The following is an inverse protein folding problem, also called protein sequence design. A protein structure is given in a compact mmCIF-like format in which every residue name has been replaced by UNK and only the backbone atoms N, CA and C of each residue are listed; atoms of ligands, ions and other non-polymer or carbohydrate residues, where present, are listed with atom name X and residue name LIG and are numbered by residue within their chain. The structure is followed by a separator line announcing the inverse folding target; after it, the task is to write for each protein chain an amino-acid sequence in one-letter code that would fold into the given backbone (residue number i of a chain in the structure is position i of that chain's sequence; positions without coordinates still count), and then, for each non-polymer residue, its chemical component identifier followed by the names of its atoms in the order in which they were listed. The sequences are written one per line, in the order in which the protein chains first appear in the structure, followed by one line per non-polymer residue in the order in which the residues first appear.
data_IF_399183391093
#
_entry.id   IF_399183391093
#
_cell.length_a   1.000
_cell.length_b   1.000
_cell.length_c   1.000
_cell.angle_alpha   90.00
_cell.angle_beta   90.00
_cell.angle_gamma   90.00
#
_symmetry.space_group_name_H-M   'P 1'
#
loop_
_entity.id
_entity.type
_entity.pdbx_description
1 polymer ?
#
# COMPACT_ATOMS: atom_id res chain seq x y z
N UNK A 1 17.66 22.08 11.27
CA UNK A 1 16.33 22.14 9.63
C UNK A 1 14.83 21.95 10.66
N UNK A 2 14.44 22.63 10.29
CA UNK A 2 12.82 21.99 10.75
C UNK A 2 12.31 21.39 10.16
N UNK A 3 11.88 20.12 11.18
CA UNK A 3 11.15 18.86 10.88
C UNK A 3 9.75 19.22 10.02
N UNK A 4 9.57 19.06 8.78
CA UNK A 4 8.31 19.48 8.12
C UNK A 4 7.26 17.73 8.40
N UNK A 5 6.48 18.32 9.52
CA UNK A 5 5.72 16.95 9.92
C UNK A 5 4.48 16.81 8.41
N UNK A 6 4.05 17.26 7.83
CA UNK A 6 2.96 17.42 6.73
C UNK A 6 3.03 16.00 5.77
N UNK A 7 4.34 16.11 5.38
CA UNK A 7 5.09 15.08 4.57
C UNK A 7 4.52 13.49 5.30
N UNK A 8 4.70 13.74 6.04
CA UNK A 8 3.76 11.77 7.09
C UNK A 8 2.47 11.50 7.16
N UNK A 9 1.52 13.45 7.05
CA UNK A 9 0.06 13.10 6.51
C UNK A 9 -0.32 12.09 5.74
N UNK A 10 0.43 12.48 4.46
CA UNK A 10 0.49 11.68 3.08
C UNK A 10 0.76 10.13 3.23
N UNK A 11 1.40 9.56 3.86
CA UNK A 11 2.47 8.56 4.32
C UNK A 11 1.00 7.64 4.62
N UNK A 12 0.00 7.37 3.84
CA UNK A 12 -1.36 5.97 4.88
C UNK A 12 -0.42 4.75 4.51
N UNK A 13 0.50 4.12 3.87
CA UNK A 13 1.22 2.67 4.29
C UNK A 13 2.14 2.89 5.01
N UNK A 14 2.15 3.41 6.01
CA UNK A 14 3.17 3.85 7.25
C UNK A 14 2.61 3.98 8.53
N UNK A 15 2.04 3.18 9.80
CA UNK A 15 1.36 2.94 10.91
C UNK A 15 1.82 4.49 11.51
N UNK A 16 1.17 5.00 12.22
CA UNK A 16 1.38 5.75 13.16
C UNK A 16 2.74 5.64 14.04
N UNK A 17 2.80 4.61 14.57
CA UNK A 17 3.82 4.33 15.74
C UNK A 17 5.16 4.13 15.15
N UNK A 18 5.09 4.12 13.76
CA UNK A 18 6.64 3.77 13.23
C UNK A 18 6.98 5.58 12.99
N UNK A 19 6.29 6.43 12.42
CA UNK A 19 6.38 7.68 12.23
C UNK A 19 6.41 8.53 13.92
N UNK A 20 6.23 7.91 14.62
CA UNK A 20 6.66 8.10 16.49
C UNK A 20 8.28 7.50 16.80
N UNK A 21 8.40 6.36 16.10
CA UNK A 21 9.45 5.65 16.23
C UNK A 21 11.13 6.66 15.11
N UNK A 22 10.69 7.11 14.33
CA UNK A 22 11.45 7.96 13.26
C UNK A 22 11.39 9.30 13.73
N UNK A 23 10.70 9.90 14.76
CA UNK A 23 10.76 11.09 15.28
C UNK A 23 11.49 11.28 16.73
N UNK A 24 11.47 10.26 17.37
CA UNK A 24 12.31 9.97 18.10
C UNK A 24 13.58 9.67 17.75
N UNK A 25 14.01 8.93 16.80
CA UNK A 25 15.36 8.64 16.88
C UNK A 25 15.91 10.06 16.19
N UNK A 26 15.00 10.77 15.49
CA UNK A 26 15.43 12.36 14.98
C UNK A 26 16.07 13.25 15.69
N UNK A 27 14.97 13.30 16.60
CA UNK A 27 14.67 14.20 17.72
C UNK A 27 16.10 13.68 19.12
N UNK A 28 16.79 12.27 18.72
CA UNK A 28 17.52 11.47 20.05
C UNK A 28 17.01 12.00 21.24
N UNK A 29 15.39 11.31 21.04
CA UNK A 29 14.74 11.32 22.60
C UNK A 29 14.03 9.71 22.65
N UNK A 30 14.49 9.85 23.92
CA UNK A 30 14.22 7.85 24.24
C UNK A 30 12.62 7.53 24.41
N UNK A 31 12.15 6.65 24.58
CA UNK A 31 11.09 6.39 24.71
C UNK A 31 10.50 6.55 25.74
N UNK A 32 11.33 6.41 27.16
CA UNK A 32 11.41 6.68 28.91
C UNK A 32 11.27 8.06 28.77
N UNK A 33 12.27 9.29 28.14
CA UNK A 33 12.15 10.80 28.41
C UNK A 33 10.85 11.48 27.67
N UNK A 34 10.67 10.59 25.91
CA UNK A 34 9.19 11.00 26.01
C UNK A 34 8.00 10.56 26.73
N UNK A 35 8.03 9.41 27.14
CA UNK A 35 6.88 9.24 28.51
C UNK A 35 6.75 9.99 30.05
N UNK A 36 7.88 10.48 30.54
CA UNK A 36 8.12 11.32 30.94
C UNK A 36 7.56 13.16 30.66
N UNK A 37 8.23 13.19 29.17
CA UNK A 37 7.34 14.60 29.13
C UNK A 37 5.75 14.96 28.53
N UNK A 38 5.25 13.38 28.24
CA UNK A 38 4.15 13.59 27.95
C UNK A 38 3.09 13.12 28.54
N UNK A 39 3.55 12.53 30.20
CA UNK A 39 2.91 12.00 31.26
C UNK A 39 2.10 11.00 30.74
N UNK A 40 3.11 9.76 30.05
CA UNK A 40 2.52 8.70 30.14
C UNK A 40 3.26 7.59 30.42
N UNK A 41 2.37 6.64 30.66
CA UNK A 41 3.64 5.30 30.76
C UNK A 41 4.34 4.62 29.39
N UNK A 42 5.76 4.40 29.98
CA UNK A 42 6.71 3.88 28.97
C UNK A 42 6.23 2.80 28.48
N UNK A 43 5.67 1.92 29.33
CA UNK A 43 5.19 0.44 28.29
C UNK A 43 3.96 1.23 27.44
N UNK A 44 3.21 2.54 27.70
CA UNK A 44 2.45 2.72 26.46
C UNK A 44 2.86 2.71 25.16
N UNK A 45 4.16 4.28 25.51
CA UNK A 45 4.42 4.64 24.18
C UNK A 45 5.42 3.42 23.45
N UNK A 46 5.73 2.35 24.33
CA UNK A 46 6.76 1.24 23.63
C UNK A 46 4.60 0.41 22.50
N UNK A 47 4.33 0.61 23.12
CA UNK A 47 2.82 -0.16 22.80
C UNK A 47 2.16 0.69 21.45
N UNK A 48 2.85 1.79 21.49
CA UNK A 48 1.94 2.80 20.14
C UNK A 48 3.16 2.44 18.85
N UNK A 49 4.63 2.58 19.58
CA UNK A 49 5.16 2.02 18.49
C UNK A 49 5.28 0.70 17.66
N UNK A 50 4.95 -0.15 18.77
CA UNK A 50 4.60 -1.54 18.00
C UNK A 50 3.76 -2.01 17.87
N UNK A 51 2.66 -0.68 17.99
CA UNK A 51 1.46 -0.91 17.23
C UNK A 51 0.44 -2.04 17.85
N UNK A 52 1.05 -2.46 19.34
CA UNK A 52 0.27 -3.13 20.07
C UNK A 52 -1.24 -2.30 20.72
N UNK A 53 -1.20 -1.13 20.74
CA UNK A 53 -2.41 -0.14 21.09
C UNK A 53 -2.09 1.06 20.53
N UNK A 54 -3.51 1.60 19.92
CA UNK A 54 -3.73 2.42 19.15
C UNK A 54 -3.80 3.68 19.87
N UNK A 55 -3.45 5.15 19.19
CA UNK A 55 -3.70 6.31 19.48
C UNK A 55 -4.87 6.71 20.02
N UNK A 56 -5.16 6.98 21.13
CA UNK A 56 -6.34 8.07 21.61
C UNK A 56 -6.10 9.39 21.34
N UNK A 57 -7.00 10.34 21.18
CA UNK A 57 -7.16 11.54 21.25
C UNK A 57 -6.08 12.10 22.60
N UNK A 58 -6.64 12.16 23.71
CA UNK A 58 -5.70 12.25 24.81
C UNK A 58 -3.77 12.17 24.42
N UNK A 59 -3.76 10.63 24.38
CA UNK A 59 -2.33 10.31 24.38
C UNK A 59 -1.58 11.01 22.70
N UNK A 60 -2.25 11.08 21.54
CA UNK A 60 -2.18 11.80 20.52
C UNK A 60 -1.49 13.42 21.08
N UNK A 61 -2.34 14.29 21.40
CA UNK A 61 -2.07 15.35 21.65
C UNK A 61 -0.79 15.11 23.00
N UNK A 62 -1.15 14.99 23.75
CA UNK A 62 0.00 14.88 24.67
C UNK A 62 1.57 14.51 24.68
N UNK A 63 1.70 13.66 23.59
CA UNK A 63 2.77 13.02 22.86
C UNK A 63 3.17 14.93 21.96
N UNK A 64 2.27 15.11 21.18
CA UNK A 64 2.25 15.98 19.88
C UNK A 64 2.88 17.00 20.97
N UNK A 65 2.38 18.01 21.92
CA UNK A 65 2.91 18.64 22.63
C UNK A 65 4.21 18.76 23.38
N UNK A 66 4.67 17.68 23.77
CA UNK A 66 6.07 16.91 24.29
C UNK A 66 6.67 17.20 23.19
N UNK A 67 6.55 16.53 21.91
CA UNK A 67 7.17 16.98 20.74
C UNK A 67 7.48 18.16 19.94
N UNK A 68 6.98 19.06 20.35
CA UNK A 68 6.17 20.24 19.83
C UNK A 68 6.34 19.99 18.26
N UNK A 69 5.20 19.40 17.96
CA UNK A 69 4.77 19.12 16.89
C UNK A 69 3.62 19.86 16.75
N UNK A 70 3.27 21.24 15.69
CA UNK A 70 2.24 21.92 15.75
C UNK A 70 1.43 21.13 14.91
N UNK A 71 0.63 20.28 14.84
CA UNK A 71 -0.75 19.56 14.16
C UNK A 71 -1.40 18.95 14.92
N UNK A 72 -2.53 19.68 15.33
CA UNK A 72 -3.19 19.02 16.60
C UNK A 72 -3.92 17.91 15.73
N UNK A 73 -3.83 16.89 16.58
CA UNK A 73 -3.99 15.22 15.82
C UNK A 73 -3.51 14.63 15.16
N UNK A 74 -2.37 14.99 15.32
CA UNK A 74 -1.32 14.10 14.39
C UNK A 74 -1.24 13.10 14.27
N UNK A 75 -1.25 12.29 14.87
CA UNK A 75 -0.92 11.02 15.19
C UNK A 75 -2.43 10.12 15.68
N UNK A 76 -3.41 11.01 15.07
CA UNK A 76 -4.70 10.69 15.41
C UNK A 76 -4.58 10.32 13.71
N UNK A 77 -4.62 11.54 13.05
CA UNK A 77 -4.65 11.45 11.70
C UNK A 77 -4.21 10.79 11.07
N UNK A 78 -2.91 10.37 11.34
CA UNK A 78 -1.72 9.28 10.52
C UNK A 78 -2.32 7.87 10.58
N UNK A 79 -3.09 7.77 11.89
CA UNK A 79 -3.55 6.37 12.40
C UNK A 79 -4.68 6.33 11.84
N UNK A 80 -6.06 7.10 10.99
CA UNK A 80 -6.83 6.94 10.67
C UNK A 80 -6.80 6.67 9.11
N UNK A 81 -5.80 7.65 8.62
CA UNK A 81 -5.31 7.31 7.27
C UNK A 81 -4.94 5.92 6.79
N UNK A 82 -3.77 5.54 7.74
CA UNK A 82 -3.30 4.04 7.43
C UNK A 82 -4.52 3.15 7.94
N UNK A 83 -5.30 3.57 8.68
CA UNK A 83 -6.60 1.92 9.18
C UNK A 83 -7.32 2.35 7.67
N UNK A 84 -7.94 3.30 7.06
CA UNK A 84 -8.28 3.71 5.87
C UNK A 84 -7.63 2.74 4.67
N UNK A 85 -6.21 3.26 4.73
CA UNK A 85 -5.70 2.73 3.78
C UNK A 85 -5.69 0.94 3.70
N UNK A 86 -5.31 0.89 4.62
CA UNK A 86 -5.60 -0.78 5.19
C UNK A 86 -7.02 -1.71 4.69
N UNK A 87 -7.86 -1.11 5.16
CA UNK A 87 -9.38 -1.67 4.86
C UNK A 87 -9.59 -1.29 3.59
N UNK A 88 -9.19 -0.39 2.58
CA UNK A 88 -9.70 0.11 0.81
C UNK A 88 -8.75 -1.27 0.72
N UNK A 89 -7.60 -1.17 0.89
CA UNK A 89 -6.44 -2.51 0.58
C UNK A 89 -6.99 -3.80 0.52
N UNK A 90 -7.74 -4.38 1.78
CA UNK A 90 -8.27 -6.04 1.87
C UNK A 90 -9.74 -5.64 0.91
N UNK A 91 -10.30 -4.79 0.65
CA UNK A 91 -11.62 -4.71 0.19
C UNK A 91 -11.13 -4.89 -2.11
N UNK A 92 -9.79 -4.39 -2.08
CA UNK A 92 -9.04 -4.38 -3.55
C UNK A 92 -8.69 -5.93 -3.34
N UNK A 93 -8.03 -6.70 -2.38
CA UNK A 93 -7.81 -7.89 -2.84
C UNK A 93 -8.50 -8.82 -3.04
N UNK A 94 -10.24 -8.54 -2.17
CA UNK A 94 -10.75 -9.37 -2.28
C UNK A 94 -11.52 -9.24 -4.16
N UNK A 95 -11.08 -8.37 -4.49
CA UNK A 95 -11.56 -8.65 -6.37
C UNK A 95 -10.47 -9.23 -6.64
N UNK A 96 -11.07 -10.05 -7.38
CA UNK A 96 -9.54 -10.99 -8.33
C UNK A 96 -10.52 -11.77 -9.35
N UNK A 97 -9.51 -12.30 -10.28
CA UNK A 97 -10.19 -12.94 -11.40
C UNK A 97 -10.36 -14.38 -10.76
N UNK A 98 -10.44 -15.54 -11.19
CA UNK A 98 -11.11 -16.90 -10.90
C UNK A 98 -9.24 -17.23 -10.98
N UNK A 99 -8.54 -17.48 -10.20
CA UNK A 99 -7.54 -17.88 -9.93
C UNK A 99 -7.21 -19.57 -10.31
N UNK A 100 -8.60 -19.99 -10.60
CA UNK A 100 -7.88 -21.84 -10.41
C UNK A 100 -7.96 -21.73 -12.50
N UNK A 101 -7.94 -20.47 -12.97
CA UNK A 101 -7.64 -20.62 -14.61
C UNK A 101 -6.40 -19.76 -14.83
N UNK A 102 -5.24 -19.59 -13.54
CA UNK A 102 -4.34 -18.80 -13.72
C UNK A 102 -3.42 -19.33 -13.31
N UNK A 103 -2.16 -19.63 -13.42
CA UNK A 103 -1.42 -20.49 -13.08
C UNK A 103 -0.16 -19.94 -12.49
N UNK A 104 0.54 -20.58 -11.30
CA UNK A 104 1.57 -20.02 -10.79
C UNK A 104 2.81 -19.60 -11.40
N UNK A 105 3.16 -20.49 -12.23
CA UNK A 105 4.43 -19.81 -13.42
C UNK A 105 3.76 -18.42 -13.89
N UNK A 106 2.48 -17.82 -14.09
CA UNK A 106 2.88 -16.83 -14.77
C UNK A 106 3.16 -15.51 -14.19
N UNK A 107 3.30 -15.61 -12.83
CA UNK A 107 3.56 -14.61 -11.75
C UNK A 107 4.35 -14.78 -10.77
N UNK A 108 5.70 -15.78 -11.60
CA UNK A 108 7.20 -16.60 -11.29
C UNK A 108 7.52 -15.57 -10.15
N UNK A 109 7.20 -14.26 -10.21
CA UNK A 109 8.30 -13.11 -9.13
C UNK A 109 7.70 -13.20 -7.99
N UNK A 110 6.27 -13.64 -8.25
CA UNK A 110 5.17 -12.61 -6.84
C UNK A 110 4.32 -13.80 -6.30
N UNK A 111 4.24 -13.75 -5.04
CA UNK A 111 2.89 -14.42 -4.74
C UNK A 111 1.52 -14.20 -5.35
N UNK A 112 1.18 -14.86 -6.22
CA UNK A 112 -0.73 -14.73 -6.30
C UNK A 112 -1.11 -14.05 -5.69
N UNK A 113 -1.52 -14.43 -4.51
CA UNK A 113 -2.20 -13.95 -3.31
C UNK A 113 -1.98 -12.56 -2.91
N UNK A 114 -0.81 -11.83 -2.83
CA UNK A 114 -0.13 -10.61 -3.02
C UNK A 114 -0.91 -10.03 -3.89
N UNK A 115 -1.11 -10.05 -5.28
CA UNK A 115 -1.36 -9.36 -6.30
C UNK A 115 -2.30 -8.83 -6.03
N UNK A 116 -2.60 -6.93 -5.92
CA UNK A 116 -3.88 -5.86 -6.07
C UNK A 116 -4.08 -6.15 -7.69
N UNK A 117 -4.51 -6.72 -8.37
CA UNK A 117 -5.40 -6.93 -8.92
C UNK A 117 -5.94 -5.10 -9.85
N UNK A 118 -6.71 -4.66 -8.37
CA UNK A 118 -7.24 -3.80 -9.15
C UNK A 118 -5.95 -2.11 -9.47
N UNK A 119 -5.38 -2.39 -8.25
CA UNK A 119 -4.21 -1.65 -8.98
C UNK A 119 -2.96 -1.88 -9.73
N UNK A 120 -2.55 -3.01 -9.79
CA UNK A 120 -1.55 -3.62 -10.22
C UNK A 120 -1.92 -3.90 -11.92
N UNK A 121 -3.41 -3.51 -12.17
CA UNK A 121 -4.02 -3.46 -14.20
C UNK A 121 -3.02 -3.95 -14.73
N UNK A 122 -2.13 -3.16 -14.78
CA UNK A 122 -1.40 -2.74 -16.26
C UNK A 122 -0.25 -4.06 -16.29
N UNK A 123 0.70 -4.21 -15.26
CA UNK A 123 1.62 -4.88 -15.54
C UNK A 123 0.81 -6.51 -15.39
N UNK A 124 -0.63 -6.61 -14.56
CA UNK A 124 -0.97 -8.01 -14.98
C UNK A 124 -1.59 -8.11 -16.48
N UNK A 125 -2.02 -7.05 -16.87
CA UNK A 125 -2.20 -7.44 -18.67
C UNK A 125 -1.40 -7.24 -19.53
N UNK A 126 0.03 -6.89 -19.07
CA UNK A 126 0.92 -6.72 -19.79
C UNK A 126 1.62 -7.89 -20.05
N UNK A 127 1.78 -8.79 -18.19
CA UNK A 127 2.08 -9.95 -18.03
C UNK A 127 1.48 -11.19 -18.70
N UNK A 128 0.41 -11.25 -18.98
CA UNK A 128 -0.77 -12.28 -19.42
C UNK A 128 -0.49 -11.80 -20.63
N UNK A 129 -0.21 -10.97 -21.48
CA UNK A 129 -0.48 -11.05 -22.91
C UNK A 129 0.99 -11.25 -23.46
N UNK A 130 2.29 -11.45 -22.43
CA UNK A 130 3.45 -11.37 -22.93
C UNK A 130 3.61 -13.15 -22.45
N UNK A 131 3.47 -13.77 -21.71
CA UNK A 131 3.38 -14.82 -21.33
C UNK A 131 2.46 -16.25 -20.89
N UNK A 132 0.91 -15.19 -20.78
CA UNK A 132 -0.10 -15.91 -21.14
C UNK A 132 -0.59 -16.95 -21.92
N UNK A 133 -1.42 -18.58 -21.68
CA UNK A 133 -1.85 -19.13 -22.28
C UNK A 133 -2.92 -18.92 -22.70
N UNK A 134 -4.21 -19.07 -23.52
CA UNK A 134 -5.31 -18.74 -24.14
C UNK A 134 -6.36 -18.51 -22.57
N UNK A 135 -6.32 -19.73 -21.46
CA UNK A 135 -7.35 -19.88 -20.67
C UNK A 135 -6.88 -18.95 -19.86
N UNK A 136 -5.58 -18.39 -19.68
CA UNK A 136 -4.95 -16.93 -18.84
C UNK A 136 -5.66 -16.01 -19.63
N UNK A 137 -5.68 -15.54 -21.12
CA UNK A 137 -6.15 -14.63 -21.68
C UNK A 137 -7.12 -13.81 -21.62
N UNK A 138 -8.11 -15.21 -21.55
CA UNK A 138 -9.66 -15.29 -21.73
C UNK A 138 -9.91 -15.12 -20.30
N UNK A 139 -9.53 -15.41 -19.17
CA UNK A 139 -9.98 -14.92 -18.07
C UNK A 139 -9.57 -13.29 -17.75
N UNK A 140 -8.50 -13.27 -17.69
CA UNK A 140 -8.02 -11.11 -17.45
C UNK A 140 -8.88 -10.69 -18.77
N UNK A 141 -9.50 -11.52 -19.95
CA UNK A 141 -10.27 -10.58 -20.53
C UNK A 141 -11.62 -10.34 -20.10
N UNK A 142 -11.88 -11.30 -19.35
CA UNK A 142 -13.31 -11.66 -18.35
C UNK A 142 -13.31 -10.68 -17.45
N UNK A 143 -12.41 -10.57 -16.71
CA UNK A 143 -12.47 -9.75 -15.59
C UNK A 143 -12.09 -8.51 -15.54
N UNK A 144 -11.23 -7.51 -16.65
CA UNK A 144 -10.95 -6.08 -16.69
C UNK A 144 -12.20 -5.70 -17.82
N UNK A 145 -12.80 -6.73 -18.47
CA UNK A 145 -13.14 -5.97 -19.96
C UNK A 145 -11.98 -5.58 -21.08
N UNK A 146 -12.89 -6.13 -22.21
CA UNK A 146 -12.28 -5.68 -23.26
C UNK A 146 -11.85 -3.98 -23.36
N UNK A 147 -12.61 -3.18 -23.35
CA UNK A 147 -12.60 -1.56 -23.08
C UNK A 147 -11.42 -1.16 -22.23
N UNK A 148 -11.21 -1.83 -21.25
CA UNK A 148 -10.36 -1.82 -19.97
C UNK A 148 -9.00 -1.47 -20.64
N UNK A 149 -8.71 -2.72 -21.11
CA UNK A 149 -7.60 -3.11 -21.59
C UNK A 149 -7.09 -2.54 -23.02
N UNK A 150 -7.88 -1.97 -24.03
CA UNK A 150 -7.74 -1.26 -24.74
C UNK A 150 -7.52 0.16 -24.80
N UNK A 151 -7.94 0.68 -23.31
CA UNK A 151 -6.99 1.64 -22.58
C UNK A 151 -5.77 1.90 -22.23
N UNK A 152 -5.61 0.65 -21.54
CA UNK A 152 -4.37 0.49 -21.12
C UNK A 152 -3.16 -0.04 -22.36
N UNK A 153 -3.65 -1.01 -23.50
CA UNK A 153 -2.44 -1.43 -24.17
C UNK A 153 -1.77 -0.45 -24.44
N UNK A 154 -2.18 1.18 -25.14
CA UNK A 154 -1.21 2.38 -26.09
C UNK A 154 -0.38 2.61 -24.46
N UNK A 155 -0.28 2.19 -23.37
CA UNK A 155 0.41 2.90 -22.69
C UNK A 155 1.66 2.09 -22.03
N UNK A 156 1.53 0.66 -22.56
CA UNK A 156 2.55 -0.33 -21.94
C UNK A 156 3.83 -0.29 -22.80
N UNK A 157 4.71 0.17 -22.02
CA UNK A 157 6.02 0.38 -22.55
C UNK A 157 6.64 -0.70 -22.68
N UNK A 158 7.31 -0.80 -24.33
CA UNK A 158 7.74 -1.86 -25.07
C UNK A 158 8.94 -2.45 -24.60
N UNK A 159 9.16 -3.63 -23.97
CA UNK A 159 10.15 -3.99 -23.58
C UNK A 159 10.21 -5.78 -24.39
N UNK A 160 11.00 -6.18 -23.41
CA UNK A 160 10.90 -7.96 -23.80
C UNK A 160 9.07 -8.52 -24.45
N UNK A 161 9.22 -9.75 -25.46
CA UNK A 161 8.41 -9.84 -25.72
C UNK A 161 6.96 -8.75 -26.44
N UNK A 162 7.42 -8.12 -26.73
CA UNK A 162 6.56 -6.92 -27.33
C UNK A 162 5.67 -7.54 -28.72
N UNK A 163 6.54 -8.40 -29.32
CA UNK A 163 5.71 -9.08 -30.87
C UNK A 163 4.78 -9.89 -30.41
N UNK A 164 5.23 -10.97 -29.06
CA UNK A 164 4.05 -12.31 -28.49
C UNK A 164 3.14 -10.82 -28.24
N UNK A 165 2.97 -10.24 -27.48
CA UNK A 165 2.26 -9.44 -26.51
C UNK A 165 1.21 -8.67 -27.97
N UNK A 166 1.69 -8.01 -28.66
CA UNK A 166 0.95 -7.77 -30.00
C UNK A 166 0.13 -8.54 -30.96
N UNK A 167 1.14 -9.47 -30.74
CA UNK A 167 0.02 -10.82 -31.44
C UNK A 167 -1.47 -11.25 -30.29
N UNK A 168 -0.81 -11.38 -29.22
CA UNK A 168 -2.39 -11.15 -28.14
C UNK A 168 -3.24 -11.07 -28.38
N UNK A 169 -3.12 -9.43 -28.27
CA UNK A 169 -3.31 -8.66 -28.54
C UNK A 169 -5.11 -8.25 -29.67
N UNK A 170 -4.24 -8.79 -30.99
CA UNK A 170 -4.88 -8.43 -31.93
C UNK A 170 -5.55 -9.95 -32.13
N UNK A 171 -5.57 -10.99 -31.92
CA UNK A 171 -5.89 -12.19 -31.80
C UNK A 171 -7.51 -11.95 -30.61
N UNK A 172 -7.04 -11.76 -29.87
CA UNK A 172 -7.96 -11.84 -28.18
C UNK A 172 -8.71 -10.82 -28.14
N UNK A 173 -8.52 -9.62 -28.19
CA UNK A 173 -8.96 -8.22 -28.13
C UNK A 173 -9.30 -7.05 -28.91
N UNK A 174 -9.08 -7.52 -30.58
CA UNK A 174 -9.31 -6.33 -31.60
C UNK A 174 -10.96 -6.67 -31.88
#
# INVERSE_FOLDING_TARGET
MEMKYEKYLMMSDVPAGKILEVILSRKNISQKELADMSNEYPQRIHDYIKGQRKFNIKASLSIERALNINIEGFFMKIQTNHDIYNYVMAQERAIHPDLTKISKGLFWDTKIEMINWIRNKEWVIQRTLEYGNETEIKEIIRFYGTDTIKQIFPNIKSEWNSDKRNQNFKKYIR
#
